data_IF_447828472624
#
_entry.id   IF_447828472624
#
_cell.length_a   1.000
_cell.length_b   1.000
_cell.length_c   1.000
_cell.angle_alpha   90.00
_cell.angle_beta   90.00
_cell.angle_gamma   90.00
#
_symmetry.space_group_name_H-M   'P 1'
#
loop_
_entity.id
_entity.type
_entity.pdbx_description
1 polymer ?
#
# COMPACT_ATOMS: atom_id res chain seq x y z
N UNK A 1 34.21 11.95 25.12
CA UNK A 1 32.81 11.52 26.35
C UNK A 1 31.44 12.54 25.64
N UNK A 2 30.20 11.51 26.09
CA UNK A 2 29.00 12.09 25.51
C UNK A 2 28.63 13.07 26.42
N UNK A 3 27.57 13.87 25.94
CA UNK A 3 26.63 14.63 26.90
C UNK A 3 24.88 14.34 26.40
N UNK A 4 24.70 14.07 27.27
CA UNK A 4 23.19 13.87 26.99
C UNK A 4 22.39 15.03 27.81
N UNK A 5 21.38 15.98 26.76
CA UNK A 5 20.22 16.30 26.84
C UNK A 5 18.58 16.00 26.53
N UNK A 6 18.29 16.00 27.92
CA UNK A 6 16.62 15.55 27.35
C UNK A 6 15.98 16.87 27.69
N UNK A 7 15.15 16.73 26.26
CA UNK A 7 14.02 17.77 26.52
C UNK A 7 12.69 17.17 26.26
N UNK A 8 11.64 17.05 26.99
CA UNK A 8 10.83 16.53 27.67
C UNK A 8 9.58 17.88 26.96
N UNK A 9 9.02 17.15 25.74
CA UNK A 9 7.86 17.63 24.77
C UNK A 9 6.39 17.57 25.85
N UNK A 10 5.80 18.76 25.67
CA UNK A 10 4.12 18.73 26.14
C UNK A 10 3.59 17.60 24.86
N UNK A 11 2.71 17.09 25.59
CA UNK A 11 1.75 15.76 24.38
C UNK A 11 0.97 16.18 23.67
N UNK A 12 1.02 17.42 23.74
CA UNK A 12 0.25 18.25 22.32
C UNK A 12 0.97 18.32 21.28
N UNK A 13 2.37 18.34 21.47
CA UNK A 13 3.17 18.45 20.35
C UNK A 13 4.22 16.76 20.26
N UNK A 14 3.03 16.03 20.62
CA UNK A 14 3.81 14.41 20.32
C UNK A 14 3.56 13.94 18.52
N UNK A 15 2.42 14.23 18.10
CA UNK A 15 2.70 14.35 16.15
C UNK A 15 2.16 15.45 15.64
N UNK A 16 2.35 15.55 14.24
CA UNK A 16 2.02 16.22 13.33
C UNK A 16 2.74 17.33 12.54
N UNK A 17 2.31 18.72 12.11
CA UNK A 17 3.35 19.39 11.31
C UNK A 17 4.57 19.96 12.23
N UNK A 18 3.85 20.42 13.52
CA UNK A 18 4.37 21.03 14.22
C UNK A 18 5.27 20.38 15.17
N UNK A 19 5.32 19.52 15.32
CA UNK A 19 6.41 18.62 15.89
C UNK A 19 7.51 18.23 14.75
N UNK A 20 7.44 18.26 13.49
CA UNK A 20 8.38 18.03 12.67
C UNK A 20 9.29 19.34 11.82
N UNK A 21 8.26 20.19 12.10
CA UNK A 21 8.72 22.08 12.59
C UNK A 21 9.91 22.21 13.58
N UNK A 22 9.32 21.80 14.80
CA UNK A 22 10.25 21.33 15.99
C UNK A 22 11.53 20.83 16.02
N UNK A 23 11.25 19.66 15.22
CA UNK A 23 12.66 18.58 15.25
C UNK A 23 13.61 19.13 14.13
N UNK A 24 13.50 19.91 13.36
CA UNK A 24 13.89 20.34 12.09
C UNK A 24 14.72 22.04 12.94
N UNK A 25 13.70 22.70 13.82
CA UNK A 25 14.50 23.76 14.43
C UNK A 25 15.62 23.33 15.05
N UNK A 26 15.22 22.33 16.04
CA UNK A 26 16.46 21.70 17.26
C UNK A 26 17.58 21.23 16.42
N UNK A 27 17.10 20.62 15.15
CA UNK A 27 18.50 20.39 14.38
C UNK A 27 19.44 21.33 13.88
N UNK A 28 18.75 21.84 13.32
CA UNK A 28 19.54 23.51 13.10
C UNK A 28 20.29 24.28 14.22
N UNK A 29 19.40 24.28 15.08
CA UNK A 29 19.99 25.13 16.44
C UNK A 29 21.45 24.17 17.05
N UNK A 30 21.17 22.97 17.02
CA UNK A 30 22.22 21.85 17.35
C UNK A 30 23.31 22.02 16.48
N UNK A 31 23.30 21.99 15.20
CA UNK A 31 24.25 22.04 14.26
C UNK A 31 25.10 23.53 14.20
N UNK A 32 24.17 24.70 14.83
CA UNK A 32 24.78 25.82 14.42
C UNK A 32 26.28 26.04 16.01
N UNK A 33 25.70 25.72 16.56
CA UNK A 33 25.88 25.63 18.58
C UNK A 33 27.23 24.36 18.23
N UNK A 34 27.30 23.46 17.37
CA UNK A 34 28.01 22.24 17.86
C UNK A 34 28.76 21.92 16.22
N UNK A 35 29.52 22.76 15.34
CA UNK A 35 29.16 22.62 13.87
C UNK A 35 30.14 21.36 13.62
N UNK A 36 30.89 20.89 14.45
CA UNK A 36 32.14 20.15 14.39
C UNK A 36 31.85 18.58 15.23
N UNK A 37 30.69 18.64 15.89
CA UNK A 37 29.90 17.45 16.78
C UNK A 37 29.46 16.37 16.14
N UNK A 38 29.44 15.38 16.81
CA UNK A 38 27.62 13.94 16.23
C UNK A 38 27.26 14.77 17.03
N UNK A 39 26.26 15.14 16.37
CA UNK A 39 24.87 15.14 17.10
C UNK A 39 24.02 14.20 17.16
N UNK A 40 23.34 13.71 17.51
CA UNK A 40 22.17 12.37 17.36
C UNK A 40 20.78 13.01 18.59
N UNK A 41 19.86 13.06 17.34
CA UNK A 41 18.52 13.16 18.11
C UNK A 41 17.67 11.94 18.19
N UNK A 42 17.60 11.39 19.02
CA UNK A 42 16.89 10.66 20.07
C UNK A 42 15.87 10.38 20.20
N UNK A 43 14.73 9.92 20.14
CA UNK A 43 13.48 10.22 21.01
C UNK A 43 12.22 9.99 19.66
N UNK A 44 10.76 9.53 20.37
CA UNK A 44 9.96 9.24 19.67
C UNK A 44 9.46 10.21 18.46
N UNK A 45 9.67 10.67 19.12
CA UNK A 45 8.89 11.95 18.29
C UNK A 45 10.00 12.58 16.79
N UNK A 46 11.30 12.25 17.04
CA UNK A 46 12.59 12.29 16.34
C UNK A 46 12.32 11.00 15.29
N UNK A 47 11.90 9.77 15.70
CA UNK A 47 12.09 8.68 15.52
C UNK A 47 10.73 8.51 14.07
N UNK A 48 9.54 9.50 14.51
CA UNK A 48 8.40 9.18 13.45
C UNK A 48 8.60 10.24 12.39
N UNK A 49 9.35 11.62 12.84
CA UNK A 49 10.06 12.60 11.29
C UNK A 49 10.74 12.03 10.66
N UNK A 50 12.04 11.43 11.08
CA UNK A 50 12.69 10.75 10.53
C UNK A 50 12.42 9.91 9.45
N UNK A 51 11.44 8.66 9.43
CA UNK A 51 10.86 7.57 9.12
C UNK A 51 9.39 8.58 8.24
N UNK A 52 8.75 9.47 8.20
CA UNK A 52 8.37 10.46 7.47
C UNK A 52 8.76 10.66 6.18
N UNK A 53 10.31 11.70 6.59
CA UNK A 53 10.78 11.65 5.72
C UNK A 53 11.79 11.23 4.54
N UNK A 54 12.22 10.03 5.10
CA UNK A 54 12.72 8.46 4.46
C UNK A 54 11.81 8.15 3.15
N UNK A 55 10.29 8.24 4.35
CA UNK A 55 9.87 7.30 3.46
C UNK A 55 8.90 7.50 2.06
N UNK A 56 9.32 8.79 2.10
CA UNK A 56 8.34 9.39 0.64
C UNK A 56 9.40 8.80 -0.65
N UNK A 57 10.62 8.52 -0.38
CA UNK A 57 11.43 8.13 -1.06
C UNK A 57 11.45 6.74 -1.51
N UNK A 58 11.28 6.04 -0.18
CA UNK A 58 11.20 4.39 -0.22
C UNK A 58 10.10 4.07 -0.62
N UNK A 59 8.98 4.61 -0.44
CA UNK A 59 7.24 4.49 -1.32
C UNK A 59 7.59 4.61 -2.77
N UNK A 60 8.46 5.83 -3.19
CA UNK A 60 8.69 5.31 -4.72
C UNK A 60 9.19 4.32 -5.01
N UNK A 61 10.34 4.30 -4.67
CA UNK A 61 11.56 3.08 -4.54
C UNK A 61 10.67 1.54 -5.11
N UNK A 62 9.59 1.36 -3.90
CA UNK A 62 9.19 -0.10 -3.74
C UNK A 62 8.46 -0.33 -4.63
N UNK A 63 7.05 1.08 -5.42
CA UNK A 63 5.98 1.17 -5.88
C UNK A 63 6.62 1.12 -7.35
N UNK A 64 7.78 1.50 -8.05
CA UNK A 64 8.51 1.53 -9.45
C UNK A 64 8.91 0.16 -9.22
N UNK A 65 10.22 -0.23 -8.16
CA UNK A 65 10.26 -1.74 -8.16
C UNK A 65 8.80 -2.74 -8.59
N UNK A 66 8.37 -2.70 -7.71
CA UNK A 66 7.27 -3.72 -7.68
C UNK A 66 6.09 -4.08 -9.55
N UNK A 67 6.01 -2.77 -9.75
CA UNK A 67 5.41 -2.46 -10.91
C UNK A 67 6.42 -2.87 -12.00
N UNK A 68 7.41 -2.59 -11.82
CA UNK A 68 8.40 -3.34 -13.04
C UNK A 68 8.31 -4.78 -13.08
N UNK A 69 8.70 -5.20 -11.45
CA UNK A 69 8.82 -7.12 -11.82
C UNK A 69 7.44 -7.37 -12.20
N UNK A 70 6.31 -6.92 -11.69
CA UNK A 70 4.79 -7.14 -12.29
C UNK A 70 5.06 -7.27 -13.39
N UNK A 71 5.40 -6.49 -14.58
CA UNK A 71 5.55 -5.89 -15.55
C UNK A 71 6.52 -6.89 -16.44
N UNK A 72 7.42 -7.24 -15.90
CA UNK A 72 8.37 -8.62 -16.79
C UNK A 72 7.68 -9.67 -16.58
N UNK A 73 7.25 -10.18 -15.05
CA UNK A 73 6.19 -11.06 -15.11
C UNK A 73 5.09 -11.45 -16.25
N UNK A 74 4.54 -9.70 -16.57
CA UNK A 74 3.16 -10.01 -17.63
C UNK A 74 3.71 -10.38 -19.05
N UNK A 75 4.37 -9.55 -19.31
CA UNK A 75 5.63 -9.68 -20.48
C UNK A 75 5.91 -11.30 -20.85
N UNK A 76 6.07 -12.00 -19.62
CA UNK A 76 6.68 -13.52 -19.81
C UNK A 76 5.34 -14.17 -20.07
N UNK A 77 4.12 -13.96 -19.54
CA UNK A 77 3.48 -14.31 -19.84
C UNK A 77 2.04 -14.27 -20.75
N UNK A 78 1.85 -13.05 -21.16
CA UNK A 78 1.33 -12.92 -22.20
C UNK A 78 1.68 -12.50 -23.85
N UNK A 79 3.06 -12.57 -23.73
CA UNK A 79 3.82 -12.40 -25.42
C UNK A 79 3.01 -11.17 -25.64
N UNK A 80 2.45 -10.62 -24.95
CA UNK A 80 2.00 -8.79 -25.51
C UNK A 80 2.31 -7.85 -24.80
N UNK A 81 2.70 -6.87 -25.45
CA UNK A 81 2.85 -5.61 -24.56
C UNK A 81 1.81 -4.14 -23.78
N UNK A 82 0.52 -4.78 -24.91
CA UNK A 82 -0.63 -4.01 -24.81
C UNK A 82 -1.61 -4.58 -23.32
N UNK A 83 -1.53 -5.77 -22.77
CA UNK A 83 -2.57 -6.51 -22.15
C UNK A 83 -1.66 -6.17 -20.41
N UNK A 84 -0.17 -6.50 -20.43
CA UNK A 84 0.19 -6.28 -19.34
C UNK A 84 0.46 -4.45 -18.80
N UNK A 85 0.17 -3.74 -19.95
CA UNK A 85 0.59 -2.30 -19.50
C UNK A 85 -1.13 -1.85 -19.21
N UNK A 86 -2.25 -2.46 -19.13
CA UNK A 86 -3.78 -2.48 -19.28
C UNK A 86 -3.94 -2.79 -18.00
N UNK A 87 -3.65 -4.24 -17.42
CA UNK A 87 -3.80 -4.57 -16.54
C UNK A 87 -3.06 -4.14 -15.24
N UNK A 88 -2.07 -3.87 -15.63
CA UNK A 88 -0.69 -2.68 -14.15
C UNK A 88 -1.92 -1.39 -13.96
N UNK A 89 -2.38 -0.78 -15.19
CA UNK A 89 -2.90 0.45 -14.77
C UNK A 89 -4.26 0.43 -14.26
N UNK A 90 -5.40 -0.84 -14.52
CA UNK A 90 -6.38 -1.24 -14.01
C UNK A 90 -5.96 -1.85 -12.26
N UNK A 91 -4.65 -2.03 -11.97
CA UNK A 91 -4.46 -2.59 -10.63
C UNK A 91 -4.04 -1.45 -9.82
N UNK A 92 -3.41 -0.42 -10.18
CA UNK A 92 -3.05 0.65 -9.86
C UNK A 92 -3.66 1.37 -9.56
N UNK A 93 -4.55 1.79 -10.22
CA UNK A 93 -5.90 2.61 -10.00
C UNK A 93 -6.96 1.78 -8.82
N UNK A 94 -7.52 1.04 -9.02
CA UNK A 94 -7.83 0.08 -8.00
C UNK A 94 -7.34 0.33 -6.62
N UNK A 95 -5.91 -0.10 -6.29
CA UNK A 95 -5.10 0.49 -5.15
C UNK A 95 -5.17 2.01 -5.14
N UNK A 96 -5.46 3.07 -5.48
CA UNK A 96 -5.51 3.90 -5.46
C UNK A 96 -6.54 4.94 -4.82
N UNK A 97 -7.87 3.91 -5.63
CA UNK A 97 -9.32 3.75 -4.95
C UNK A 97 -9.42 3.75 -4.02
N UNK A 98 -8.65 2.26 -3.25
CA UNK A 98 -8.79 1.61 -1.83
C UNK A 98 -7.89 3.02 -0.52
N UNK A 99 -7.24 3.72 -1.08
CA UNK A 99 -6.84 4.54 -0.35
C UNK A 99 -7.04 5.36 -0.17
N UNK A 100 -7.84 6.29 -1.01
CA UNK A 100 -9.12 6.74 -1.14
C UNK A 100 -10.15 6.94 -0.24
N UNK A 101 -10.39 6.16 -0.13
CA UNK A 101 -11.04 6.12 1.42
C UNK A 101 -11.26 6.44 2.42
N UNK A 102 -9.66 6.16 3.64
CA UNK A 102 -8.83 6.52 4.83
C UNK A 102 -9.30 7.74 4.27
N UNK A 103 -8.58 8.25 3.46
CA UNK A 103 -8.94 10.17 3.20
C UNK A 103 -10.31 10.73 3.47
N UNK A 104 -11.31 10.07 3.08
CA UNK A 104 -12.27 10.58 2.86
C UNK A 104 -12.87 10.54 3.92
N UNK A 105 -12.90 9.35 4.78
CA UNK A 105 -12.87 9.10 6.29
C UNK A 105 -12.13 9.84 7.43
N UNK A 106 -11.41 10.58 7.15
CA UNK A 106 -10.64 11.42 7.91
C UNK A 106 -9.73 10.46 8.95
N UNK A 107 -9.63 9.31 8.76
CA UNK A 107 -8.71 8.02 9.52
C UNK A 107 -7.32 7.88 9.12
N UNK A 108 -6.66 8.31 10.20
CA UNK A 108 -4.64 8.07 9.69
C UNK A 108 -4.54 7.10 9.41
N UNK A 109 -3.66 6.69 8.40
CA UNK A 109 -3.01 5.67 8.17
C UNK A 109 -1.74 5.62 8.45
N UNK A 110 -1.13 4.92 9.20
CA UNK A 110 0.54 4.79 9.34
C UNK A 110 1.18 4.23 8.20
N UNK A 111 2.55 4.98 7.75
CA UNK A 111 2.74 4.75 6.69
C UNK A 111 3.43 3.06 6.33
N UNK A 112 4.32 2.75 7.27
CA UNK A 112 3.76 1.43 7.01
C UNK A 112 2.90 0.33 6.66
N UNK A 113 1.67 0.80 7.52
CA UNK A 113 0.74 -0.16 6.80
C UNK A 113 0.00 0.21 5.19
N UNK A 114 0.35 1.59 5.00
CA UNK A 114 0.49 1.69 3.40
C UNK A 114 1.25 1.21 2.65
N UNK A 115 2.89 0.61 2.84
CA UNK A 115 3.90 -0.03 2.13
C UNK A 115 3.14 -1.44 2.19
N UNK A 116 2.86 -2.09 3.62
CA UNK A 116 2.22 -2.89 3.38
C UNK A 116 1.31 -3.72 2.75
N UNK A 117 0.22 -3.08 2.72
CA UNK A 117 -1.10 -3.33 2.15
C UNK A 117 -1.01 -2.77 0.87
N UNK A 118 0.06 -1.65 0.16
CA UNK A 118 -0.19 -1.89 -1.51
C UNK A 118 0.33 -2.87 -2.01
N UNK A 119 1.92 -3.73 -1.56
CA UNK A 119 2.70 -4.47 -1.62
C UNK A 119 1.96 -5.83 -1.94
N UNK A 120 1.11 -6.22 -0.77
CA UNK A 120 -0.20 -7.17 -0.86
C UNK A 120 -1.38 -7.21 -1.60
N UNK A 121 -1.66 -6.15 -1.59
CA UNK A 121 -2.79 -5.77 -2.80
C UNK A 121 -2.52 -5.73 -4.40
N UNK A 122 -1.33 -4.90 -4.52
CA UNK A 122 -0.63 -5.75 -6.00
C UNK A 122 -0.04 -7.08 -6.56
N UNK A 123 0.12 -7.99 -5.19
CA UNK A 123 0.15 -9.36 -5.68
C UNK A 123 -0.86 -10.25 -5.75
N UNK A 124 -2.21 -10.04 -4.73
CA UNK A 124 -3.22 -10.74 -4.71
C UNK A 124 -3.81 -10.14 -6.27
N UNK A 125 -3.94 -8.52 -6.58
CA UNK A 125 -4.39 -8.79 -7.70
C UNK A 125 -3.95 -9.28 -9.10
N UNK A 126 -2.59 -9.02 -8.65
CA UNK A 126 -2.16 -9.55 -10.42
C UNK A 126 -2.21 -11.08 -10.85
N UNK A 127 -2.37 -12.43 -9.99
CA UNK A 127 -3.07 -13.56 -10.11
C UNK A 127 -3.70 -13.63 -10.19
N UNK A 128 -5.05 -12.77 -9.99
CA UNK A 128 -6.43 -12.48 -10.62
C UNK A 128 -6.80 -12.11 -12.47
N UNK A 129 -5.92 -10.81 -11.89
CA UNK A 129 -5.42 -10.44 -13.63
C UNK A 129 -4.98 -11.43 -14.72
N UNK A 130 -4.22 -12.03 -14.04
CA UNK A 130 -3.45 -13.24 -15.02
C UNK A 130 -4.48 -14.31 -15.41
N UNK A 131 -5.13 -14.93 -14.15
CA UNK A 131 -6.12 -15.68 -14.77
C UNK A 131 -7.58 -15.44 -15.54
N UNK A 132 -8.51 -14.58 -15.31
CA UNK A 132 -9.17 -13.97 -16.01
C UNK A 132 -8.73 -13.44 -17.59
N UNK A 133 -7.12 -12.82 -17.71
CA UNK A 133 -6.66 -12.33 -18.96
C UNK A 133 -6.17 -13.79 -19.83
N UNK A 134 -5.86 -15.24 -18.81
CA UNK A 134 -5.63 -16.27 -20.07
C UNK A 134 -6.90 -16.64 -20.33
N UNK A 135 -7.75 -16.85 -19.39
CA UNK A 135 -8.99 -17.77 -20.07
C UNK A 135 -9.70 -16.81 -21.18
N UNK A 136 -9.15 -15.63 -21.03
CA UNK A 136 -10.90 -14.69 -22.28
C UNK A 136 -9.55 -14.58 -23.52
N UNK A 137 -7.67 -14.43 -23.00
CA UNK A 137 -6.94 -14.87 -24.40
C UNK A 137 -7.16 -16.08 -25.09
N UNK A 138 -7.72 -17.31 -24.25
CA UNK A 138 -7.88 -18.41 -24.69
C UNK A 138 -9.34 -18.95 -26.06
N UNK A 139 -10.32 -18.15 -25.20
CA UNK A 139 -11.48 -18.05 -25.31
C UNK A 139 -12.03 -17.15 -26.43
N UNK A 140 -10.99 -15.98 -26.37
CA UNK A 140 -11.01 -15.29 -27.56
C UNK A 140 -10.67 -16.00 -28.94
N UNK A 141 -10.16 -17.05 -29.05
CA UNK A 141 -10.06 -18.22 -30.39
C UNK A 141 -11.06 -18.25 -31.15
N UNK A 142 -12.14 -18.84 -30.00
CA UNK A 142 -12.92 -19.72 -30.61
C UNK A 142 -14.37 -18.93 -30.92
N UNK A 143 -14.84 -17.86 -29.73
CA UNK A 143 -16.02 -16.98 -29.65
C UNK A 143 -15.77 -15.72 -29.41
N UNK A 144 -16.99 -15.31 -29.95
CA UNK A 144 -16.82 -13.47 -30.04
C UNK A 144 -16.41 -13.04 -28.68
N UNK A 145 -15.29 -11.77 -28.48
CA UNK A 145 -14.62 -11.32 -27.39
C UNK A 145 -16.11 -10.46 -26.10
N UNK A 146 -17.05 -10.62 -26.83
CA UNK A 146 -18.15 -10.20 -25.77
C UNK A 146 -18.04 -11.67 -25.01
N UNK A 147 -18.52 -12.63 -25.88
CA UNK A 147 -18.89 -14.00 -24.98
C UNK A 147 -17.81 -14.52 -24.35
N UNK A 148 -16.41 -14.77 -25.20
CA UNK A 148 -15.53 -15.20 -24.46
C UNK A 148 -15.08 -14.32 -22.62
N UNK A 149 -15.42 -12.74 -23.12
CA UNK A 149 -15.21 -12.59 -21.55
C UNK A 149 -16.11 -12.58 -20.19
N UNK A 150 -17.54 -12.94 -20.74
CA UNK A 150 -18.52 -13.40 -19.92
C UNK A 150 -18.50 -15.03 -19.17
N UNK A 151 -17.57 -15.53 -20.62
CA UNK A 151 -17.27 -17.30 -20.09
C UNK A 151 -15.90 -17.10 -19.38
N UNK A 152 -15.02 -16.11 -19.94
CA UNK A 152 -13.92 -16.20 -18.72
C UNK A 152 -14.01 -15.59 -17.08
N UNK A 153 -14.87 -14.46 -17.18
CA UNK A 153 -15.43 -14.48 -15.61
C UNK A 153 -16.05 -15.22 -15.18
N UNK A 154 -16.99 -16.07 -16.10
CA UNK A 154 -18.29 -16.55 -14.72
C UNK A 154 -17.09 -18.29 -14.32
N UNK A 155 -16.11 -18.12 -15.48
CA UNK A 155 -14.92 -19.03 -14.63
C UNK A 155 -13.89 -19.26 -13.68
N UNK A 156 -13.40 -17.96 -13.67
CA UNK A 156 -12.61 -17.40 -12.82
C UNK A 156 -13.07 -16.82 -11.33
N UNK A 157 -14.50 -16.53 -12.02
CA UNK A 157 -15.37 -15.41 -10.72
C UNK A 157 -15.32 -16.98 -9.00
N UNK A 158 -15.44 -18.17 -8.91
CA UNK A 158 -15.24 -18.75 -8.09
C UNK A 158 -13.94 -18.95 -7.64
N UNK A 159 -12.88 -18.61 -8.23
CA UNK A 159 -11.76 -18.44 -7.37
C UNK A 159 -11.27 -17.28 -6.70
N UNK A 160 -11.93 -15.93 -7.51
CA UNK A 160 -11.57 -14.42 -7.36
C UNK A 160 -12.69 -14.26 -6.05
N UNK A 161 -13.72 -15.11 -6.09
CA UNK A 161 -14.58 -15.31 -4.54
C UNK A 161 -14.00 -15.18 -3.50
N UNK A 162 -13.58 -16.87 -3.50
CA UNK A 162 -13.24 -17.62 -2.83
C UNK A 162 -11.96 -17.04 -1.70
N UNK A 163 -11.16 -16.35 -2.78
CA UNK A 163 -9.54 -15.91 -2.65
C UNK A 163 -9.93 -14.87 -1.88
N UNK A 164 -10.79 -13.65 -2.58
CA UNK A 164 -11.44 -12.52 -2.00
C UNK A 164 -11.94 -12.64 -0.28
N UNK A 165 -13.10 -13.56 -0.35
CA UNK A 165 -13.43 -13.59 1.17
C UNK A 165 -12.53 -14.30 2.30
N UNK A 166 -11.50 -14.96 1.84
CA UNK A 166 -10.35 -15.60 2.42
C UNK A 166 -9.51 -14.13 3.49
N UNK A 167 -9.53 -13.24 2.56
CA UNK A 167 -8.50 -12.13 2.45
C UNK A 167 -9.28 -11.21 3.08
N UNK A 168 -10.99 -11.06 3.22
CA UNK A 168 -11.46 -10.23 4.04
C UNK A 168 -11.71 -10.71 5.23
N UNK A 169 -11.84 -11.68 5.58
CA UNK A 169 -12.11 -12.59 7.12
C UNK A 169 -10.93 -12.15 7.97
N UNK A 170 -9.69 -12.61 7.08
CA UNK A 170 -8.61 -12.85 7.78
C UNK A 170 -8.25 -11.02 8.20
N UNK A 171 -8.02 -10.26 7.45
CA UNK A 171 -8.22 -9.00 7.46
C UNK A 171 -8.93 -8.50 8.37
N UNK A 172 -10.39 -8.98 8.71
CA UNK A 172 -11.48 -8.36 9.45
C UNK A 172 -11.20 -8.72 10.65
N UNK A 173 -10.50 -10.22 11.09
CA UNK A 173 -10.00 -11.02 12.04
C UNK A 173 -8.60 -10.26 12.74
N UNK A 174 -7.58 -9.57 11.91
CA UNK A 174 -6.31 -8.97 12.51
C UNK A 174 -7.02 -7.52 12.83
N UNK A 175 -8.22 -6.93 12.17
CA UNK A 175 -8.65 -5.29 12.58
C UNK A 175 -8.81 -5.09 14.09
N UNK A 176 -10.08 -6.50 14.45
CA UNK A 176 -10.73 -6.14 15.62
C UNK A 176 -10.04 -6.95 16.88
N UNK A 177 -8.80 -8.23 16.23
CA UNK A 177 -8.10 -8.56 17.37
C UNK A 177 -7.08 -8.21 17.94
N UNK A 178 -6.59 -7.02 16.86
CA UNK A 178 -5.09 -6.24 17.38
C UNK A 178 -5.32 -5.45 18.48
N UNK A 179 -5.04 -4.93 19.18
CA UNK A 179 -5.07 -3.29 19.83
C UNK A 179 -3.66 -2.51 19.54
N UNK A 180 -3.13 -2.83 18.39
CA UNK A 180 -1.62 -2.27 18.25
C UNK A 180 -2.84 -1.53 17.00
N UNK A 181 -2.89 -0.20 16.91
CA UNK A 181 -3.44 0.82 15.65
C UNK A 181 -2.81 0.58 14.25
N UNK A 182 -1.48 -0.06 14.31
CA UNK A 182 -0.91 -0.19 12.69
C UNK A 182 -1.02 -1.03 12.50
N UNK A 183 -1.38 -2.42 12.97
CA UNK A 183 -1.67 -3.54 13.11
C UNK A 183 -3.20 -4.24 12.15
N UNK A 184 -4.36 -2.80 13.17
CA UNK A 184 -5.14 -2.88 13.01
C UNK A 184 -6.10 -2.43 11.58
N UNK A 185 -5.07 -1.37 11.10
CA UNK A 185 -5.09 -0.77 9.97
C UNK A 185 -4.59 -1.57 9.25
N UNK A 186 -3.68 -2.09 8.99
CA UNK A 186 -3.21 -3.05 7.65
C UNK A 186 -4.38 -4.58 7.66
N UNK A 187 -5.34 -4.85 8.78
CA UNK A 187 -6.16 -5.74 8.67
C UNK A 187 -7.67 -4.86 8.48
N UNK A 188 -7.88 -4.00 8.41
CA UNK A 188 -9.15 -2.85 7.86
C UNK A 188 -8.86 -2.47 5.81
N UNK A 189 -7.54 -1.99 5.87
CA UNK A 189 -7.60 -1.54 4.07
C UNK A 189 -7.80 -3.27 3.51
N UNK A 190 -7.51 -3.79 3.29
CA UNK A 190 -7.97 -5.07 2.31
C UNK A 190 -9.50 -5.17 2.78
N UNK A 191 -10.04 -5.41 3.73
CA UNK A 191 -11.48 -5.74 3.74
C UNK A 191 -12.29 -4.32 3.13
N UNK A 192 -12.05 -3.73 2.99
CA UNK A 192 -12.32 -2.06 2.56
C UNK A 192 -12.07 -2.33 0.89
N UNK A 193 -11.24 -2.80 0.84
CA UNK A 193 -11.12 -3.08 -1.07
C UNK A 193 -11.93 -4.55 -1.52
N UNK A 194 -12.11 -5.44 -0.66
CA UNK A 194 -12.68 -6.67 -1.26
C UNK A 194 -14.10 -6.11 -0.93
N UNK A 195 -14.65 -5.09 -0.02
CA UNK A 195 -15.78 -4.63 0.15
C UNK A 195 -16.44 -3.69 -1.31
N UNK A 196 -15.40 -3.21 -1.70
CA UNK A 196 -15.21 -2.02 -3.06
C UNK A 196 -15.04 -2.87 -4.54
N UNK A 197 -14.42 -3.88 -4.23
CA UNK A 197 -14.33 -4.82 -5.80
C UNK A 197 -15.77 -5.90 -6.46
N UNK A 198 -16.15 -6.57 -5.40
CA UNK A 198 -17.40 -7.23 -5.31
C UNK A 198 -18.62 -6.92 -6.07
N UNK A 199 -18.71 -6.13 -5.57
CA UNK A 199 -20.35 -5.42 -6.33
C UNK A 199 -20.14 -4.80 -7.89
N UNK A 200 -18.72 -4.32 -8.15
CA UNK A 200 -18.45 -3.85 -9.43
C UNK A 200 -18.92 -5.26 -10.39
N UNK A 201 -18.95 -6.03 -10.17
CA UNK A 201 -18.75 -7.77 -11.05
C UNK A 201 -20.28 -7.62 -11.35
N UNK A 202 -21.14 -7.07 -11.14
CA UNK A 202 -22.56 -7.28 -11.98
C UNK A 202 -22.75 -6.78 -13.14
#
# INVERSE_FOLDING_TARGET
DYNRILVYLNPSLQSGDEMYEFTDQMRTIARKYYPDGDIYLAGDATNEYDFQKSFAIDNIVVSVVSVLIVLIVLLFTFQSVAMPILLILVIEGAIWVNFSVPAFIHTPLYFMGYLIVSSIQMGANIDYAIVISSHYTDLKKEMRPKEAMIAALNEAFPTIFTSGTILAVAGALIGVMTTNPVIAAIGTCPVSYTHLTLPTIR
#
